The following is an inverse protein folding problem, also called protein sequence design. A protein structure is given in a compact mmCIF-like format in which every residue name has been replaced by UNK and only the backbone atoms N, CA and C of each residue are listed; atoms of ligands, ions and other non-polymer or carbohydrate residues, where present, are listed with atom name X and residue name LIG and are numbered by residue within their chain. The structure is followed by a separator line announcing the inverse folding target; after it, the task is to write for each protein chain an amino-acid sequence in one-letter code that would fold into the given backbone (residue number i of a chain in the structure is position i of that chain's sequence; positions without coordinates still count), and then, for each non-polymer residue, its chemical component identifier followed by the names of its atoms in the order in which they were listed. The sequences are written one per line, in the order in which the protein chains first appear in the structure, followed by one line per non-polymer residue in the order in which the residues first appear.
data_IF_676038665547
#
_entry.id   IF_676038665547
#
_cell.length_a   1.000
_cell.length_b   1.000
_cell.length_c   1.000
_cell.angle_alpha   90.00
_cell.angle_beta   90.00
_cell.angle_gamma   90.00
#
_symmetry.space_group_name_H-M   'P 1'
#
loop_
_entity.id
_entity.type
_entity.pdbx_description
1 polymer ?
#
# COMPACT_ATOMS: atom_id res chain seq x y z
N UNK A 1 10.78 -14.41 8.78
CA UNK A 1 9.86 -13.61 9.73
C UNK A 1 8.37 -14.14 10.06
N UNK A 2 7.99 -13.61 11.20
CA UNK A 2 6.80 -14.16 11.81
C UNK A 2 5.73 -13.17 11.71
N UNK A 3 4.57 -13.75 11.51
CA UNK A 3 3.10 -12.41 11.46
C UNK A 3 2.05 -13.01 11.89
N UNK A 4 2.61 -12.50 13.54
CA UNK A 4 0.95 -13.00 14.55
C UNK A 4 -0.29 -12.25 14.08
N UNK A 5 -0.04 -11.39 13.28
CA UNK A 5 -1.07 -10.53 13.45
C UNK A 5 -2.33 -10.85 12.05
N UNK A 6 -1.51 -11.47 11.13
CA UNK A 6 -1.44 -11.81 9.74
C UNK A 6 -2.44 -13.17 9.78
N UNK A 7 -1.32 -13.65 10.74
CA UNK A 7 -1.85 -15.33 10.92
C UNK A 7 -3.34 -15.18 12.18
N UNK A 8 -3.58 -14.22 11.84
CA UNK A 8 -5.22 -14.52 12.72
C UNK A 8 -6.49 -14.55 11.78
N UNK A 9 -6.06 -14.33 10.26
CA UNK A 9 -6.93 -14.37 9.59
C UNK A 9 -6.42 -16.01 8.76
N UNK A 10 -8.14 -16.39 8.39
CA UNK A 10 -7.90 -17.48 7.88
C UNK A 10 -7.11 -17.82 6.85
N UNK A 11 -6.35 -18.64 5.79
CA UNK A 11 -5.62 -18.83 5.12
C UNK A 11 -6.80 -18.66 3.67
N UNK A 12 -7.87 -19.75 3.81
CA UNK A 12 -9.24 -19.60 3.00
C UNK A 12 -9.69 -18.30 2.61
N UNK A 13 -9.60 -17.65 3.57
CA UNK A 13 -10.56 -15.45 3.86
C UNK A 13 -9.22 -14.92 2.68
N UNK A 14 -7.82 -15.68 3.36
CA UNK A 14 -6.67 -14.27 2.24
C UNK A 14 -7.00 -14.75 1.11
N UNK A 15 -7.21 -16.44 0.52
CA UNK A 15 -7.09 -16.82 -0.83
C UNK A 15 -8.29 -16.37 -1.78
N UNK A 16 -9.34 -16.46 -0.86
CA UNK A 16 -10.99 -15.66 -1.53
C UNK A 16 -10.81 -14.30 -2.14
N UNK A 17 -9.97 -13.13 -1.00
CA UNK A 17 -10.22 -11.95 -0.96
C UNK A 17 -8.99 -11.09 -1.55
N UNK A 18 -7.60 -11.98 -2.05
CA UNK A 18 -6.79 -11.44 -2.34
C UNK A 18 -6.44 -11.54 -4.10
N UNK A 19 -6.11 -10.70 -4.83
CA UNK A 19 -5.89 -10.60 -6.31
C UNK A 19 -4.24 -10.36 -6.55
N UNK A 20 -3.57 -11.04 -5.56
CA UNK A 20 -1.62 -10.92 -5.28
C UNK A 20 -1.03 -11.71 -4.28
N UNK A 21 -0.27 -11.26 -4.37
CA UNK A 21 0.99 -12.08 -3.04
C UNK A 21 0.02 -11.53 -1.82
N UNK A 22 0.49 -12.49 -0.62
CA UNK A 22 -0.17 -12.53 0.20
C UNK A 22 -0.59 -11.01 1.01
N UNK A 23 -1.95 -10.03 1.33
CA UNK A 23 -1.76 -8.44 1.83
C UNK A 23 -1.48 -8.60 3.13
N UNK A 24 -1.72 -9.48 3.93
CA UNK A 24 -1.38 -9.66 5.29
C UNK A 24 -0.24 -9.59 5.63
N UNK A 25 0.47 -10.59 5.19
CA UNK A 25 1.90 -10.19 5.43
C UNK A 25 2.90 -9.41 5.35
N UNK A 26 2.67 -8.74 3.85
CA UNK A 26 2.67 -7.42 2.93
C UNK A 26 2.63 -6.05 4.18
N UNK A 27 1.29 -5.88 4.52
CA UNK A 27 0.97 -5.12 5.54
C UNK A 27 1.16 -4.95 6.86
N UNK A 28 1.52 -6.38 7.47
CA UNK A 28 1.92 -6.40 8.75
C UNK A 28 3.58 -6.21 8.69
N UNK A 29 4.34 -6.42 8.03
CA UNK A 29 5.73 -6.21 7.69
C UNK A 29 5.96 -5.16 7.59
N UNK A 30 5.32 -4.16 6.73
CA UNK A 30 5.22 -2.56 6.27
C UNK A 30 4.72 -1.80 7.64
N UNK A 31 4.01 -2.16 7.93
CA UNK A 31 3.51 -1.51 10.02
C UNK A 31 4.25 -1.62 10.67
N UNK A 32 5.54 -2.74 10.38
CA UNK A 32 6.56 -3.15 11.33
C UNK A 32 7.69 -1.92 11.13
N UNK A 33 7.56 -1.09 10.17
CA UNK A 33 8.47 0.31 9.66
C UNK A 33 8.20 1.31 10.68
N UNK A 34 6.98 1.74 10.98
CA UNK A 34 6.43 2.54 11.75
C UNK A 34 5.89 2.66 13.01
N UNK A 35 5.96 3.47 14.14
CA UNK A 35 4.98 3.68 15.14
C UNK A 35 3.83 4.59 14.88
N UNK A 36 3.06 4.07 13.92
CA UNK A 36 1.43 4.84 14.12
C UNK A 36 0.81 4.40 15.56
N UNK A 37 0.60 5.50 16.40
CA UNK A 37 -0.85 5.40 17.72
C UNK A 37 -1.64 4.69 17.51
N UNK A 38 -2.28 3.94 18.29
CA UNK A 38 -3.91 3.13 18.28
C UNK A 38 -5.01 4.71 18.26
N UNK A 39 -5.67 4.26 17.06
CA UNK A 39 -6.70 5.45 17.36
C UNK A 39 -6.29 6.17 16.07
N UNK A 40 -5.31 6.25 15.43
CA UNK A 40 -5.01 6.86 14.27
C UNK A 40 -6.02 6.47 13.14
N UNK A 41 -6.35 7.79 12.39
CA UNK A 41 -7.06 8.15 11.59
C UNK A 41 -6.44 7.65 10.05
N UNK A 42 -6.56 6.29 9.85
CA UNK A 42 -5.88 5.58 8.39
C UNK A 42 -6.43 5.60 7.37
N UNK A 43 -5.93 6.03 6.33
CA UNK A 43 -6.41 6.22 4.70
C UNK A 43 -5.49 4.12 4.22
N UNK A 44 -6.54 3.53 3.55
CA UNK A 44 -6.39 1.80 3.40
C UNK A 44 -6.11 2.57 1.55
N UNK A 45 -5.64 2.73 0.57
CA UNK A 45 -6.01 3.34 -0.35
C UNK A 45 -5.32 2.15 -1.37
N UNK A 46 -6.36 1.95 -2.01
CA UNK A 46 -6.36 0.32 -2.94
C UNK A 46 -6.66 -0.74 -1.96
N UNK A 47 -7.71 -0.64 -1.30
CA UNK A 47 -7.84 -1.38 -0.49
C UNK A 47 -8.36 -2.93 -0.75
N UNK A 48 -8.77 -3.38 -2.07
CA UNK A 48 -9.49 -3.98 -2.29
C UNK A 48 -10.50 -4.70 -2.03
N UNK A 49 -10.70 -6.29 -1.76
CA UNK A 49 -12.07 -6.78 -1.01
C UNK A 49 -11.54 -6.72 0.66
N UNK A 50 -11.10 -5.77 1.10
CA UNK A 50 -10.63 -4.84 2.25
C UNK A 50 -10.12 -6.03 3.78
N UNK A 51 -9.03 -6.87 3.23
CA UNK A 51 -7.78 -7.50 3.86
C UNK A 51 -7.01 -6.94 4.78
N UNK A 52 -6.39 -6.12 4.06
CA UNK A 52 -5.06 -5.29 4.83
C UNK A 52 -6.55 -4.03 5.61
N UNK A 53 -7.43 -3.61 5.54
CA UNK A 53 -8.24 -2.66 6.11
C UNK A 53 -8.45 -3.50 7.31
N UNK A 54 -9.05 -4.63 7.37
CA UNK A 54 -9.75 -5.51 8.44
C UNK A 54 -8.22 -5.80 9.21
N UNK A 55 -7.42 -6.00 8.95
CA UNK A 55 -6.26 -6.08 9.63
C UNK A 55 -5.67 -5.05 10.26
N UNK A 56 -5.64 -3.61 9.86
CA UNK A 56 -5.12 -2.51 11.00
C UNK A 56 -6.08 -2.04 11.36
N UNK A 57 -7.57 -1.99 10.84
CA UNK A 57 -8.88 -2.01 12.75
C UNK A 57 -8.76 -2.84 13.50
N UNK A 58 -8.44 -4.41 13.44
CA UNK A 58 -8.91 -5.37 14.41
C UNK A 58 -7.28 -5.33 15.01
N UNK A 59 -6.12 -5.31 14.74
CA UNK A 59 -4.78 -5.61 15.14
C UNK A 59 -4.04 -4.52 15.51
N UNK A 60 -4.52 -3.59 15.12
CA UNK A 60 -3.76 -2.27 15.51
C UNK A 60 -4.51 -1.14 15.60
N UNK A 61 -5.71 -1.15 15.78
CA UNK A 61 -7.03 -0.21 16.57
C UNK A 61 -7.09 1.30 15.72
N UNK A 62 -6.99 1.05 13.95
CA UNK A 62 -6.81 2.32 13.57
C UNK A 62 -8.58 2.55 13.28
N UNK A 63 -8.52 3.67 13.36
CA UNK A 63 -9.71 4.10 12.42
C UNK A 63 -10.01 4.33 11.25
N UNK A 64 -10.47 3.06 10.12
CA UNK A 64 -10.19 2.68 8.65
C UNK A 64 -11.20 4.00 8.03
N UNK A 65 -10.55 4.41 6.88
CA UNK A 65 -11.21 4.62 5.79
C UNK A 65 -10.70 3.90 3.93
N UNK A 66 -11.20 2.53 3.93
CA UNK A 66 -11.15 1.95 2.99
C UNK A 66 -11.52 2.27 1.88
N UNK A 67 -10.49 2.82 1.11
CA UNK A 67 -10.41 3.05 -0.54
C UNK A 67 -10.45 2.74 -1.79
N UNK A 68 -11.17 2.17 -2.17
CA UNK A 68 -11.15 1.68 -3.54
C UNK A 68 -11.90 1.78 -4.59
N UNK A 69 -11.08 1.52 -6.00
CA UNK A 69 -12.20 1.95 -7.18
C UNK A 69 -13.77 1.14 -7.79
N UNK A 70 -12.69 0.05 -7.79
CA UNK A 70 -13.24 -1.05 -7.96
C UNK A 70 -14.04 -2.17 -7.13
N UNK A 71 -13.93 -2.11 -5.77
CA UNK A 71 -14.50 -2.77 -5.01
C UNK A 71 -16.08 -2.63 -4.51
N UNK A 72 -17.06 -3.27 -3.87
CA UNK A 72 -18.11 -2.60 -3.71
C UNK A 72 -18.37 -2.34 -2.32
N UNK A 73 -18.33 -1.33 -1.69
CA UNK A 73 -18.44 -1.03 -0.21
C UNK A 73 -19.22 -1.57 0.73
N UNK A 74 -20.54 -2.38 -0.08
CA UNK A 74 -21.18 -3.01 0.74
C UNK A 74 -20.77 -4.12 1.02
N UNK A 75 -20.01 -5.26 0.13
CA UNK A 75 -19.33 -6.20 0.33
C UNK A 75 -18.12 -6.35 1.38
N UNK A 76 -17.51 -5.23 1.12
CA UNK A 76 -16.76 -4.75 2.14
C UNK A 76 -16.91 -4.69 3.11
N UNK A 77 -18.28 -4.08 3.69
CA UNK A 77 -18.91 -3.53 5.01
C UNK A 77 -19.24 -5.16 5.75
N UNK A 78 -19.90 -6.14 4.86
CA UNK A 78 -20.11 -7.50 5.61
C UNK A 78 -19.21 -8.26 5.84
N UNK A 79 -18.08 -8.06 5.20
CA UNK A 79 -16.80 -8.35 5.42
C UNK A 79 -16.41 -8.47 6.94
N UNK A 80 -16.19 -7.08 6.92
CA UNK A 80 -15.81 -6.10 7.98
C UNK A 80 -16.87 -6.80 9.72
N UNK A 81 -18.59 -6.44 9.23
CA UNK A 81 -18.82 -6.47 10.21
C UNK A 81 -18.62 -8.17 10.94
N UNK A 82 -18.37 -9.23 9.49
CA UNK A 82 -18.08 -10.70 9.89
C UNK A 82 -16.89 -10.88 10.82
N UNK A 83 -16.04 -9.69 10.45
CA UNK A 83 -14.33 -9.74 11.47
C UNK A 83 -14.66 -8.94 13.22
N UNK A 84 -15.90 -8.57 13.41
CA UNK A 84 -16.28 -8.15 14.42
C UNK A 84 -16.14 -6.72 14.01
N UNK A 85 -16.00 -5.87 13.39
CA UNK A 85 -15.71 -4.59 13.32
C UNK A 85 -16.74 -3.27 12.73
N UNK A 86 -17.10 -2.51 13.41
CA UNK A 86 -18.30 -1.56 13.35
C UNK A 86 -17.82 -0.45 12.14
N UNK A 87 -18.88 0.28 11.81
CA UNK A 87 -18.68 1.17 10.88
C UNK A 87 -18.43 2.95 11.97
N UNK A 88 -17.85 2.32 12.86
CA UNK A 88 -16.99 3.65 13.56
C UNK A 88 -15.62 3.21 13.89
N UNK A 89 -15.09 2.24 13.05
CA UNK A 89 -14.13 1.39 13.24
C UNK A 89 -13.17 1.72 12.10
N UNK A 90 -13.91 1.30 11.19
CA UNK A 90 -13.87 1.35 9.51
C UNK A 90 -15.02 1.65 8.16
N UNK A 91 -14.45 2.44 7.53
CA UNK A 91 -15.69 3.07 6.41
C UNK A 91 -15.46 2.63 5.38
N UNK A 92 -15.97 2.07 4.35
CA UNK A 92 -15.55 1.46 2.87
C UNK A 92 -16.05 2.41 1.95
N UNK A 93 -15.75 2.64 0.84
CA UNK A 93 -15.78 4.20 0.30
C UNK A 93 -15.60 3.90 -1.12
N UNK A 94 -16.06 3.72 -2.46
CA UNK A 94 -15.78 3.91 -3.48
C UNK A 94 -15.21 4.98 -3.73
N UNK A 95 -13.86 5.31 -4.39
CA UNK A 95 -12.98 6.17 -4.58
C UNK A 95 -12.14 5.90 -5.83
N UNK A 96 -11.48 7.47 -6.43
CA UNK A 96 -10.90 7.37 -7.32
C UNK A 96 -9.67 7.64 -6.45
N UNK A 97 -8.59 7.41 -6.75
CA UNK A 97 -7.40 7.85 -5.50
C UNK A 97 -6.33 8.84 -5.90
N UNK A 98 -7.69 9.40 -7.90
CA UNK A 98 -7.08 11.12 -7.96
C UNK A 98 -7.93 11.97 -7.87
N UNK A 99 -9.07 12.11 -7.08
CA UNK A 99 -10.13 12.46 -6.78
C UNK A 99 -10.87 12.45 -5.05
N UNK A 100 -10.00 11.74 -4.30
CA UNK A 100 -10.38 11.53 -2.85
C UNK A 100 -10.83 12.39 -2.06
N UNK A 101 -12.22 12.13 -1.19
CA UNK A 101 -13.10 13.26 -1.03
C UNK A 101 -12.77 13.64 0.16
N UNK A 102 -11.86 14.31 0.64
CA UNK A 102 -11.12 14.17 1.91
C UNK A 102 -10.76 15.76 2.43
N UNK A 103 -10.37 16.16 3.13
CA UNK A 103 -10.39 17.85 3.50
C UNK A 103 -8.68 17.02 3.68
N UNK A 104 -7.88 18.58 3.40
CA UNK A 104 -6.74 18.81 3.91
C UNK A 104 -6.00 18.51 5.13
N UNK A 105 -4.73 17.70 5.35
CA UNK A 105 -4.39 17.08 6.91
C UNK A 105 -5.63 16.55 7.52
N UNK A 106 -6.42 15.61 7.12
CA UNK A 106 -7.35 14.96 7.46
C UNK A 106 -6.88 13.07 8.14
N UNK A 107 -5.72 13.06 7.54
CA UNK A 107 -5.08 11.37 8.05
C UNK A 107 -3.89 11.60 9.01
N UNK A 108 -3.69 11.00 9.75
CA UNK A 108 -2.63 10.87 10.30
C UNK A 108 -1.85 9.62 9.74
N UNK A 109 -2.35 8.96 9.17
CA UNK A 109 -1.04 7.88 7.93
C UNK A 109 -2.45 7.69 6.90
N UNK A 110 -1.02 7.60 6.16
CA UNK A 110 -1.82 7.02 4.48
C UNK A 110 -1.16 5.55 4.30
N UNK A 111 -1.91 4.07 4.02
CA UNK A 111 -1.40 3.02 3.89
C UNK A 111 -2.11 2.25 2.33
N UNK A 112 -0.79 2.05 1.61
CA UNK A 112 -1.52 1.44 0.62
C UNK A 112 -0.84 -0.16 0.06
N UNK A 113 -1.13 -1.16 -0.20
CA UNK A 113 -0.50 -2.77 -0.11
C UNK A 113 -0.87 -2.61 -1.02
N UNK A 114 0.21 -2.98 -2.26
CA UNK A 114 0.22 -4.00 -4.18
C UNK A 114 -1.19 -3.35 -4.53
N UNK A 115 -0.97 -2.00 -4.29
CA UNK A 115 -1.73 -0.72 -5.37
C UNK A 115 -1.33 0.55 -6.12
N UNK A 116 -0.51 1.06 -4.96
CA UNK A 116 0.25 2.26 -5.41
C UNK A 116 1.12 2.00 -6.88
N UNK A 117 1.74 1.79 -7.27
CA UNK A 117 1.86 1.45 -8.65
C UNK A 117 0.93 1.55 -9.82
N UNK A 118 -0.18 1.59 -10.02
CA UNK A 118 -0.96 2.05 -10.58
C UNK A 118 -1.41 3.48 -11.03
N UNK A 119 -0.94 4.06 -9.75
CA UNK A 119 -1.81 5.61 -9.73
C UNK A 119 -0.31 6.31 -9.07
N UNK A 120 0.01 5.74 -8.37
CA UNK A 120 1.26 6.69 -7.87
C UNK A 120 2.71 7.01 -9.19
N UNK A 121 2.46 6.45 -10.17
CA UNK A 121 3.88 6.86 -10.76
C UNK A 121 3.88 7.93 -11.73
N UNK A 122 2.60 9.04 -11.60
CA UNK A 122 2.92 9.84 -12.29
C UNK A 122 3.48 10.72 -11.22
N UNK A 123 4.31 11.70 -11.92
CA UNK A 123 5.48 12.39 -10.85
C UNK A 123 4.53 13.43 -10.12
N UNK A 124 3.62 14.13 -10.17
CA UNK A 124 2.95 15.15 -9.10
C UNK A 124 1.75 14.18 -8.19
N UNK A 125 1.41 13.02 -8.72
CA UNK A 125 0.47 12.43 -8.23
C UNK A 125 0.55 12.55 -6.22
N UNK A 126 1.69 12.19 -5.88
CA UNK A 126 1.78 12.47 -4.36
C UNK A 126 1.63 13.46 -3.65
N UNK A 127 2.74 14.71 -5.04
CA UNK A 127 2.45 16.16 -4.23
C UNK A 127 0.83 17.07 -4.55
N UNK A 128 0.53 16.52 -5.30
CA UNK A 128 -1.21 16.89 -6.12
C UNK A 128 -2.11 16.19 -5.43
N UNK A 129 -2.13 15.04 -4.83
CA UNK A 129 -3.55 14.42 -4.56
C UNK A 129 -3.46 13.58 -3.40
N UNK A 130 -2.60 13.14 -3.16
CA UNK A 130 -1.80 12.15 -1.91
C UNK A 130 -2.01 13.00 -0.80
N UNK A 131 -0.58 13.65 -0.57
CA UNK A 131 -0.19 14.60 0.59
C UNK A 131 -0.32 15.64 0.91
N UNK A 132 -1.35 16.20 0.49
CA UNK A 132 -2.40 17.21 1.19
C UNK A 132 -2.87 17.24 1.73
N UNK A 133 -3.88 15.35 1.74
CA UNK A 133 -4.05 14.66 2.85
C UNK A 133 -4.34 14.46 3.98
N UNK A 134 -2.69 14.25 4.02
CA UNK A 134 -2.10 13.83 5.20
C UNK A 134 -2.01 14.72 6.34
N UNK A 135 -1.91 14.86 7.21
CA UNK A 135 -1.71 15.69 8.38
C UNK A 135 -0.12 16.30 8.32
N UNK A 136 0.06 17.44 8.84
CA UNK A 136 1.95 17.22 8.58
C UNK A 136 2.76 16.89 10.05
N UNK A 137 3.45 16.35 9.59
CA UNK A 137 4.23 15.13 10.24
C UNK A 137 3.63 13.80 10.23
N UNK A 138 2.84 13.83 9.64
CA UNK A 138 1.83 12.18 9.04
C UNK A 138 2.63 11.39 8.48
N UNK A 139 2.31 9.75 8.50
CA UNK A 139 3.39 8.76 7.76
C UNK A 139 2.36 8.51 6.17
N UNK A 140 3.19 8.43 5.33
CA UNK A 140 3.06 7.04 4.70
C UNK A 140 3.92 6.14 4.28
N UNK A 141 2.76 5.01 4.05
CA UNK A 141 3.40 3.52 4.06
C UNK A 141 2.80 2.81 2.68
N UNK A 142 3.92 2.29 1.91
CA UNK A 142 3.55 1.43 0.98
C UNK A 142 4.15 0.11 1.07
N UNK A 143 3.44 -0.66 0.60
CA UNK A 143 3.86 -1.90 -0.01
C UNK A 143 3.76 -1.80 -1.58
N UNK A 144 4.82 -1.20 -2.76
CA UNK A 144 5.08 -1.11 -3.96
C UNK A 144 5.45 -2.56 -4.87
N UNK A 145 4.56 -3.59 -5.45
CA UNK A 145 4.83 -4.25 -6.27
C UNK A 145 6.19 -3.74 -7.26
N UNK A 146 7.33 -4.34 -7.27
CA UNK A 146 8.71 -3.92 -7.90
C UNK A 146 9.64 -4.60 -8.78
N UNK A 147 10.82 -4.62 -8.93
CA UNK A 147 11.85 -5.66 -9.76
C UNK A 147 12.69 -4.78 -8.70
N UNK A 148 13.82 -5.92 -9.08
CA UNK A 148 15.10 -5.93 -8.03
C UNK A 148 15.86 -5.26 -8.78
N UNK A 149 15.81 -5.12 -10.31
CA UNK A 149 16.12 -3.75 -11.17
C UNK A 149 15.56 -3.90 -12.24
N UNK A 150 15.43 -2.50 -13.14
CA UNK A 150 15.08 -2.99 -14.20
C UNK A 150 15.24 -3.15 -15.38
N UNK A 151 14.18 -4.41 -15.94
CA UNK A 151 14.32 -4.69 -17.11
C UNK A 151 13.73 -4.62 -18.41
N UNK A 152 13.21 -3.61 -18.02
CA UNK A 152 12.36 -3.27 -19.43
C UNK A 152 12.45 -3.61 -20.98
N UNK A 153 13.57 -2.71 -20.65
CA UNK A 153 14.46 -3.25 -22.70
C UNK A 153 15.08 -4.57 -22.53
N UNK A 154 14.86 -5.44 -21.58
CA UNK A 154 15.10 -6.92 -22.23
C UNK A 154 14.03 -7.60 -20.88
N UNK A 155 12.88 -8.09 -21.21
CA UNK A 155 11.79 -8.95 -20.12
C UNK A 155 12.13 -10.08 -20.19
N UNK A 156 12.72 -10.38 -18.93
CA UNK A 156 12.73 -12.17 -18.84
C UNK A 156 11.59 -12.56 -19.26
N UNK A 157 11.90 -14.51 -20.27
CA UNK A 157 11.29 -15.19 -20.40
C UNK A 157 9.92 -15.76 -19.19
N UNK A 158 10.73 -15.80 -18.33
CA UNK A 158 10.11 -16.63 -16.81
C UNK A 158 8.64 -15.19 -16.36
N UNK A 159 8.86 -13.99 -16.71
CA UNK A 159 8.06 -12.94 -16.62
C UNK A 159 6.86 -12.95 -17.60
N UNK A 160 7.03 -13.05 -18.74
CA UNK A 160 6.26 -12.84 -19.92
C UNK A 160 5.31 -14.77 -20.12
N UNK A 161 5.62 -15.77 -19.04
CA UNK A 161 4.80 -16.45 -18.59
C UNK A 161 3.62 -16.24 -18.29
N UNK A 162 3.60 -15.46 -17.44
CA UNK A 162 2.06 -15.13 -16.95
C UNK A 162 1.70 -13.46 -16.94
N UNK A 163 2.46 -12.88 -17.15
CA UNK A 163 2.71 -10.96 -17.82
C UNK A 163 2.65 -10.86 -18.56
N UNK A 164 1.96 -9.78 -19.34
CA UNK A 164 1.98 -8.89 -20.56
C UNK A 164 2.98 -8.11 -20.40
N UNK A 165 3.83 -7.39 -21.05
CA UNK A 165 4.99 -6.45 -20.92
C UNK A 165 4.07 -4.95 -20.49
N UNK A 166 2.80 -4.68 -20.67
CA UNK A 166 1.65 -3.86 -20.58
C UNK A 166 1.77 -4.01 -18.87
N UNK A 167 1.40 -5.01 -18.30
CA UNK A 167 1.13 -5.38 -16.97
C UNK A 167 2.44 -4.89 -16.61
N UNK A 168 3.69 -5.59 -16.38
CA UNK A 168 5.23 -5.12 -16.18
C UNK A 168 5.73 -3.49 -15.92
N UNK A 169 5.18 -3.00 -17.24
CA UNK A 169 5.44 -1.56 -17.08
C UNK A 169 4.76 -0.53 -15.99
N UNK A 170 4.39 -1.50 -15.07
CA UNK A 170 3.47 -1.01 -13.69
C UNK A 170 4.90 -1.12 -12.70
N UNK A 171 5.49 -2.01 -12.48
CA UNK A 171 6.84 -1.95 -11.89
C UNK A 171 7.71 -1.94 -11.92
N UNK A 172 8.14 -1.01 -11.05
CA UNK A 172 9.80 -0.38 -11.43
C UNK A 172 10.65 -0.80 -10.37
N UNK A 173 12.07 -0.81 -10.21
CA UNK A 173 12.81 -0.75 -8.88
C UNK A 173 12.71 0.39 -8.16
N UNK A 174 13.71 0.58 -7.17
CA UNK A 174 13.96 1.12 -6.24
C UNK A 174 14.49 2.44 -6.51
N UNK A 175 15.01 2.62 -7.16
CA UNK A 175 15.55 4.00 -7.76
C UNK A 175 15.16 4.50 -8.05
N UNK A 176 14.42 3.77 -9.60
CA UNK A 176 13.21 4.77 -10.17
C UNK A 176 12.01 4.97 -8.98
N UNK A 177 11.64 4.50 -7.77
CA UNK A 177 10.40 4.79 -7.02
C UNK A 177 11.14 5.82 -6.25
N UNK A 178 12.37 6.12 -5.66
CA UNK A 178 13.15 7.28 -5.51
C UNK A 178 13.45 8.32 -5.65
N UNK A 179 13.74 8.13 -7.32
CA UNK A 179 13.38 9.50 -8.24
C UNK A 179 12.32 10.22 -8.01
N UNK A 180 10.83 9.18 -8.12
CA UNK A 180 9.87 9.83 -8.41
C UNK A 180 9.54 10.57 -6.93
N UNK A 181 9.71 10.05 -6.03
CA UNK A 181 9.47 10.47 -4.47
C UNK A 181 9.78 11.89 -4.23
N UNK A 182 11.55 11.78 -4.53
CA UNK A 182 12.24 12.96 -4.52
C UNK A 182 11.41 14.52 -5.24
N UNK A 183 10.49 13.81 -6.43
CA UNK A 183 10.18 15.32 -7.14
C UNK A 183 9.09 16.00 -5.98
N UNK A 184 8.79 15.29 -4.94
CA UNK A 184 7.68 16.16 -3.88
C UNK A 184 8.57 16.62 -2.85
N UNK A 185 8.71 17.78 -2.40
CA UNK A 185 9.73 18.64 -1.39
C UNK A 185 9.24 18.54 -0.33
N UNK A 186 8.13 18.08 -0.26
CA UNK A 186 7.24 18.22 0.92
C UNK A 186 7.24 16.62 1.31
N UNK A 187 7.71 15.78 0.86
CA UNK A 187 7.48 14.42 0.92
C UNK A 187 9.07 14.10 1.57
N UNK A 188 9.15 13.99 2.80
CA UNK A 188 10.42 13.23 3.13
C UNK A 188 10.83 11.98 2.95
N UNK A 189 11.71 11.01 2.36
CA UNK A 189 11.79 9.79 2.68
C UNK A 189 12.59 9.36 4.01
N UNK A 190 11.77 8.84 4.47
CA UNK A 190 12.51 8.02 5.82
C UNK A 190 13.13 6.88 5.65
N UNK A 191 12.46 5.91 4.92
CA UNK A 191 13.04 4.60 4.67
C UNK A 191 12.75 3.87 2.71
N UNK A 192 13.48 3.43 2.55
CA UNK A 192 13.19 2.47 1.55
C UNK A 192 13.92 1.66 1.29
N UNK A 193 13.29 0.24 1.49
CA UNK A 193 14.24 -1.29 0.91
C UNK A 193 13.03 -2.29 0.53
N UNK A 194 14.04 -3.54 -0.01
CA UNK A 194 13.36 -4.36 -0.36
C UNK A 194 12.48 -5.34 0.71
N UNK A 195 11.57 -5.83 0.71
CA UNK A 195 10.44 -6.34 1.63
C UNK A 195 11.22 -7.90 1.67
N UNK A 196 11.30 -8.08 3.25
CA UNK A 196 12.00 -9.35 3.56
C UNK A 196 10.89 -10.51 3.20
N UNK A 197 9.42 -10.44 3.18
CA UNK A 197 8.57 -11.29 3.12
C UNK A 197 7.71 -11.78 1.54
N UNK A 198 8.54 -10.62 0.76
CA UNK A 198 8.04 -11.22 -0.68
C UNK A 198 8.01 -12.68 -1.45
N UNK A 199 9.18 -13.40 -0.75
CA UNK A 199 8.64 -14.84 -1.23
C UNK A 199 7.52 -15.79 -0.83
N UNK A 200 7.71 -15.43 0.54
CA UNK A 200 6.57 -15.58 1.35
C UNK A 200 5.17 -15.74 0.87
N UNK A 201 4.96 -14.25 0.95
CA UNK A 201 3.75 -13.51 0.37
C UNK A 201 2.93 -14.11 -0.88
N UNK A 202 3.96 -14.53 -1.82
CA UNK A 202 3.64 -15.43 -3.11
C UNK A 202 3.69 -16.24 -3.09
N UNK A 203 4.25 -17.25 -2.39
CA UNK A 203 4.73 -18.92 -1.88
C UNK A 203 2.53 -19.26 -1.12
N UNK A 204 2.56 -18.15 -0.40
CA UNK A 204 1.07 -18.38 0.24
C UNK A 204 -0.54 -18.46 -0.88
N UNK A 205 -0.24 -17.29 -1.96
CA UNK A 205 -1.01 -16.63 -3.21
C UNK A 205 -1.16 -17.79 -3.94
N UNK A 206 0.20 -18.31 -4.94
CA UNK A 206 0.26 -19.38 -5.36
C UNK A 206 -0.31 -20.71 -5.46
N UNK A 207 -0.54 -21.09 -3.97
CA UNK A 207 -0.74 -21.96 -3.45
C UNK A 207 -2.33 -21.81 -3.09
N UNK A 208 -3.70 -20.18 -3.55
CA UNK A 208 -4.17 -20.91 -3.50
C UNK A 208 -5.22 -21.48 -4.49
N UNK A 209 -6.09 -21.83 -4.35
CA UNK A 209 -7.28 -22.25 -5.59
C UNK A 209 -7.73 -20.97 -5.81
N UNK A 210 -7.38 -20.34 -6.82
CA UNK A 210 -8.35 -19.18 -7.32
C UNK A 210 -7.47 -19.15 -8.55
N UNK A 211 -8.32 -18.38 -9.63
CA UNK A 211 -8.42 -18.49 -10.68
C UNK A 211 -7.00 -17.51 -11.42
N UNK A 212 -7.11 -15.99 -10.59
CA UNK A 212 -5.66 -15.53 -10.63
C UNK A 212 -4.44 -15.80 -10.07
N UNK A 213 -4.34 -16.52 -9.17
CA UNK A 213 -3.10 -17.66 -9.02
C UNK A 213 -2.53 -18.25 -9.23
N UNK A 214 -3.64 -18.80 -10.15
CA UNK A 214 -2.92 -20.05 -11.42
C UNK A 214 -2.80 -19.23 -12.48
N UNK A 215 -3.39 -17.84 -13.25
CA UNK A 215 -2.75 -17.13 -14.07
C UNK A 215 -0.85 -16.74 -13.88
N UNK A 216 -0.50 -17.02 -12.49
CA UNK A 216 0.67 -16.27 -11.77
C UNK A 216 1.45 -17.73 -11.82
N UNK A 217 0.74 -18.29 -11.07
CA UNK A 217 1.75 -19.83 -11.00
C UNK A 217 2.94 -19.96 -11.96
N UNK A 218 2.74 -19.93 -13.43
CA UNK A 218 3.55 -20.22 -14.44
C UNK A 218 5.22 -19.36 -14.55
N UNK A 219 4.76 -18.09 -14.21
CA UNK A 219 5.80 -17.13 -13.94
C UNK A 219 6.96 -17.71 -12.74
N UNK A 220 5.95 -17.46 -11.50
CA UNK A 220 6.30 -17.82 -10.10
C UNK A 220 7.41 -19.30 -10.07
N UNK A 221 6.90 -20.06 -10.77
CA UNK A 221 7.87 -21.57 -10.79
C UNK A 221 8.25 -21.38 -12.35
N UNK A 222 8.40 -20.41 -12.78
CA UNK A 222 9.57 -20.36 -13.58
C UNK A 222 11.17 -19.29 -12.98
N UNK A 223 10.91 -18.55 -12.33
CA UNK A 223 11.65 -18.27 -11.16
C UNK A 223 11.66 -17.01 -11.80
N UNK A 224 9.86 -16.18 -11.83
CA UNK A 224 10.03 -14.84 -11.51
C UNK A 224 10.19 -13.77 -10.67
N UNK A 225 10.41 -15.12 -9.36
CA UNK A 225 10.82 -14.40 -8.35
C UNK A 225 12.42 -13.73 -7.96
N UNK A 226 12.87 -13.87 -8.55
CA UNK A 226 14.10 -13.31 -9.12
C UNK A 226 14.71 -12.26 -9.65
N UNK A 227 12.99 -11.84 -10.01
CA UNK A 227 13.70 -10.48 -10.94
C UNK A 227 12.38 -9.50 -10.08
N UNK A 228 11.54 -9.79 -9.72
CA UNK A 228 10.33 -9.01 -9.07
C UNK A 228 10.52 -8.97 -6.80
N UNK A 229 10.09 -8.20 -6.96
CA UNK A 229 10.18 -7.60 -5.42
C UNK A 229 8.88 -7.41 -5.04
N UNK A 230 8.85 -6.97 -3.56
CA UNK A 230 8.07 -5.96 -3.15
C UNK A 230 8.79 -4.86 -2.47
N UNK A 231 8.32 -3.45 -2.67
CA UNK A 231 8.85 -2.34 -2.11
C UNK A 231 8.64 -1.63 -0.78
N UNK A 232 9.23 -2.06 0.46
CA UNK A 232 9.08 -0.70 1.39
C UNK A 232 8.88 0.77 1.43
N UNK A 233 8.22 1.32 0.97
CA UNK A 233 8.77 2.76 1.04
C UNK A 233 7.74 3.53 2.39
N UNK A 234 8.59 4.37 3.14
CA UNK A 234 8.16 4.99 3.98
C UNK A 234 8.23 7.05 3.77
N UNK A 235 7.77 7.11 3.87
CA UNK A 235 7.40 8.50 3.63
C UNK A 235 7.02 9.52 4.88
N UNK A 236 7.43 10.82 5.12
CA UNK A 236 6.30 11.12 6.31
C UNK A 236 6.31 12.94 5.58
N UNK A 237 5.13 13.19 5.47
CA UNK A 237 4.73 15.09 5.38
C UNK A 237 5.41 15.90 5.87
N UNK A 238 6.75 16.91 5.15
CA UNK A 238 7.37 17.57 5.90
C UNK A 238 6.16 18.76 7.11
N UNK A 239 7.13 19.11 8.32
CA UNK A 239 6.51 19.70 9.32
C UNK A 239 6.30 21.15 8.36
N UNK A 240 5.55 22.21 9.03
CA UNK A 240 5.70 23.26 8.31
C UNK A 240 6.70 24.12 8.61
N UNK A 241 7.51 24.35 7.54
CA UNK A 241 8.21 25.39 8.08
C UNK A 241 8.21 26.30 8.60
N UNK A 242 8.91 26.67 9.88
CA UNK A 242 8.52 28.02 10.15
C UNK A 242 8.66 29.84 9.33
N UNK A 243 7.16 30.19 9.07
CA UNK A 243 7.14 31.30 8.21
C UNK A 243 8.34 32.20 8.95
N UNK A 244 9.22 33.20 7.94
CA UNK A 244 9.80 33.95 8.37
C UNK A 244 9.00 35.15 9.04
N UNK A 245 8.25 35.62 8.74
CA UNK A 245 6.72 36.19 8.87
C UNK A 245 6.45 36.60 10.41
N UNK A 246 5.97 34.85 11.14
CA UNK A 246 6.17 35.04 12.28
C UNK A 246 6.69 35.39 13.35
N UNK A 247 7.95 35.80 13.04
CA UNK A 247 8.93 36.33 14.30
C UNK A 247 8.97 38.02 13.80
N UNK A 248 7.95 38.60 13.15
CA UNK A 248 7.70 39.96 13.24
C UNK A 248 6.95 40.38 14.07
N UNK A 249 5.70 39.97 14.63
CA UNK A 249 4.75 40.22 15.33
C UNK A 249 4.79 40.26 17.12
N UNK A 250 5.81 39.59 17.40
CA UNK A 250 6.00 39.48 18.92
C UNK A 250 7.01 40.19 19.78
N UNK A 251 7.15 41.71 18.82
CA UNK A 251 7.81 43.46 19.23
C UNK A 251 7.03 44.25 18.35
N UNK A 252 5.78 44.19 19.37
CA UNK A 252 5.17 45.48 19.22
C UNK A 252 4.50 45.93 20.98
#
# INVERSE_FOLDING_TARGET
MNFPKANTFPQSTMCERSMGPNPLKLCEELLSCADIPTGSVVLDLGSGAGLTSALMAREYGFVLYAADLWSNPSDNMRFFEECGLTNRQIIPLKADATALPFAEGFFDAVVSVDSYNYFGRAPKYLGEHLLPLVKRSGELLFAIPGMVRDCHDDLPACLLASWTPGQLDYMHDIDWWRANFEQTEEAEIVDMHEMECTREAWADWIGCDNEYAAGDRSAVEAGALDYLNTIVVRLRRAARKPNMKDYGRANC
#
